data_IF_620732622101
#
_entry.id   IF_620732622101
#
_cell.length_a   1.000
_cell.length_b   1.000
_cell.length_c   1.000
_cell.angle_alpha   90.00
_cell.angle_beta   90.00
_cell.angle_gamma   90.00
#
_symmetry.space_group_name_H-M   'P 1'
#
loop_
_entity.id
_entity.type
_entity.pdbx_description
1 polymer ?
#
# COMPACT_ATOMS: atom_id res chain seq x y z
N UNK A 1 -18.13 -2.24 -16.38
CA UNK A 1 -19.29 -2.97 -16.34
C UNK A 1 -18.70 -4.35 -15.85
N UNK A 2 -17.86 -4.61 -14.76
CA UNK A 2 -18.14 -5.74 -14.07
C UNK A 2 -17.36 -6.21 -12.92
N UNK A 3 -16.63 -5.15 -12.01
CA UNK A 3 -16.29 -5.05 -10.45
C UNK A 3 -17.16 -4.39 -9.36
N UNK A 4 -18.65 -4.65 -9.59
CA UNK A 4 -19.15 -4.40 -8.45
C UNK A 4 -19.55 -5.69 -7.72
N UNK A 5 -18.85 -6.80 -8.10
CA UNK A 5 -18.96 -8.14 -8.00
C UNK A 5 -19.17 -9.20 -6.20
N UNK A 6 -18.41 -7.74 -5.42
CA UNK A 6 -17.75 -8.35 -4.33
C UNK A 6 -18.48 -8.20 -3.14
N UNK A 7 -19.39 -6.98 -3.40
CA UNK A 7 -20.20 -6.67 -2.23
C UNK A 7 -21.56 -7.23 -2.36
N UNK A 8 -21.77 -6.99 -3.95
CA UNK A 8 -22.98 -7.46 -4.63
C UNK A 8 -23.11 -8.73 -4.34
N UNK A 9 -21.65 -9.90 -3.86
CA UNK A 9 -21.89 -11.07 -3.68
C UNK A 9 -22.56 -11.34 -2.46
N UNK A 10 -22.49 -10.79 -1.40
CA UNK A 10 -23.27 -10.49 -0.28
C UNK A 10 -24.59 -10.31 -0.14
N UNK A 11 -24.83 -9.25 -1.00
CA UNK A 11 -26.36 -9.45 -0.87
C UNK A 11 -27.07 -9.87 -2.30
N UNK A 12 -26.71 -10.68 -2.85
CA UNK A 12 -26.77 -11.66 -3.85
C UNK A 12 -26.87 -13.03 -3.39
N UNK A 13 -26.48 -13.55 -2.84
CA UNK A 13 -26.61 -14.64 -1.88
C UNK A 13 -27.48 -15.26 -0.87
N UNK A 14 -28.30 -13.54 -0.33
CA UNK A 14 -29.71 -13.84 -0.36
C UNK A 14 -30.70 -13.62 -1.02
N UNK A 15 -30.06 -13.39 -2.98
CA UNK A 15 -31.17 -13.39 -3.18
C UNK A 15 -31.43 -14.60 -4.83
N UNK A 16 -30.25 -15.57 -4.33
CA UNK A 16 -30.41 -16.33 -4.91
C UNK A 16 -30.91 -17.43 -4.15
N UNK A 17 -31.40 -17.72 -3.33
CA UNK A 17 -32.30 -18.56 -2.44
C UNK A 17 -33.50 -18.20 -2.38
N UNK A 18 -33.97 -16.91 -3.32
CA UNK A 18 -35.23 -16.03 -3.40
C UNK A 18 -36.41 -17.10 -4.13
N UNK A 19 -36.64 -18.11 -4.02
CA UNK A 19 -37.86 -18.82 -4.43
C UNK A 19 -38.27 -19.51 -3.14
N UNK A 20 -39.24 -18.77 -3.16
CA UNK A 20 -40.16 -19.61 -1.50
C UNK A 20 -39.86 -18.65 -0.48
N UNK A 21 -39.92 -17.85 0.06
CA UNK A 21 -40.60 -17.71 1.08
C UNK A 21 -40.65 -16.21 1.32
N UNK A 22 -41.60 -15.76 1.31
CA UNK A 22 -41.92 -14.08 1.15
C UNK A 22 -42.46 -13.63 3.16
N UNK A 23 -41.66 -14.26 3.66
CA UNK A 23 -42.08 -14.43 5.50
C UNK A 23 -40.48 -13.72 5.69
N UNK A 24 -39.20 -13.71 5.40
CA UNK A 24 -38.09 -13.32 5.75
C UNK A 24 -38.24 -11.41 6.01
N UNK A 25 -38.36 -11.19 7.25
CA UNK A 25 -38.01 -9.80 7.18
C UNK A 25 -37.22 -9.50 6.74
N UNK A 26 -36.99 -8.16 6.51
CA UNK A 26 -35.52 -7.61 6.12
C UNK A 26 -34.75 -7.26 6.87
N UNK A 27 -33.72 -7.80 7.03
CA UNK A 27 -32.56 -6.82 8.17
C UNK A 27 -32.60 -5.81 8.59
N UNK A 28 -32.73 -5.32 10.05
CA UNK A 28 -32.40 -3.89 10.19
C UNK A 28 -31.23 -3.70 9.92
N UNK A 29 -30.83 -1.99 10.04
CA UNK A 29 -29.75 -1.58 10.16
C UNK A 29 -28.79 -2.03 11.11
N UNK A 30 -29.40 -2.12 12.38
CA UNK A 30 -28.69 -2.76 13.34
C UNK A 30 -28.18 -4.12 12.90
N UNK A 31 -29.16 -4.68 12.74
CA UNK A 31 -28.33 -6.32 12.70
C UNK A 31 -27.63 -6.51 11.61
N UNK A 32 -27.73 -6.02 10.20
CA UNK A 32 -26.74 -5.45 8.95
C UNK A 32 -25.21 -5.15 9.70
N UNK A 33 -25.09 -4.19 10.66
CA UNK A 33 -24.08 -3.68 11.29
C UNK A 33 -23.13 -4.69 12.13
N UNK A 34 -23.93 -6.10 12.71
CA UNK A 34 -23.57 -6.60 13.86
C UNK A 34 -23.20 -8.34 12.39
N UNK A 35 -23.77 -8.36 12.06
CA UNK A 35 -23.52 -9.50 11.10
C UNK A 35 -22.28 -9.23 10.02
N UNK A 36 -21.75 -7.35 9.80
CA UNK A 36 -20.87 -7.20 9.05
C UNK A 36 -19.61 -7.12 9.92
N UNK A 37 -19.64 -6.92 11.88
CA UNK A 37 -18.49 -6.64 12.53
C UNK A 37 -18.28 -8.76 12.74
N UNK A 38 -19.56 -9.21 13.12
CA UNK A 38 -19.21 -10.74 13.11
C UNK A 38 -18.11 -11.28 12.06
N UNK A 39 -18.44 -10.94 10.51
CA UNK A 39 -17.80 -11.43 9.39
C UNK A 39 -16.55 -10.93 9.66
N UNK A 40 -16.25 -9.76 9.84
CA UNK A 40 -15.04 -8.88 9.86
C UNK A 40 -14.34 -9.90 10.93
N UNK A 41 -15.07 -9.82 12.30
CA UNK A 41 -13.97 -10.26 13.64
C UNK A 41 -13.84 -12.54 12.81
N UNK A 42 -14.51 -12.63 12.23
CA UNK A 42 -14.19 -14.29 11.76
C UNK A 42 -13.61 -13.84 10.73
N UNK A 43 -12.95 -13.01 9.99
CA UNK A 43 -11.86 -12.93 8.98
C UNK A 43 -10.38 -12.47 9.93
N UNK A 44 -10.59 -11.66 10.62
CA UNK A 44 -9.48 -11.63 11.83
C UNK A 44 -8.74 -12.57 12.55
N UNK A 45 -9.58 -13.57 13.30
CA UNK A 45 -9.44 -14.74 13.98
C UNK A 45 -8.74 -15.57 12.96
N UNK A 46 -8.97 -15.77 11.34
CA UNK A 46 -8.40 -16.39 10.51
C UNK A 46 -6.73 -15.80 10.25
N UNK A 47 -6.23 -15.03 10.56
CA UNK A 47 -4.82 -14.20 10.73
C UNK A 47 -3.84 -14.46 11.85
N UNK A 48 -2.73 -15.19 11.00
CA UNK A 48 -1.60 -15.19 12.21
C UNK A 48 -0.67 -14.48 12.10
N UNK A 49 -0.69 -13.44 13.15
CA UNK A 49 0.63 -12.44 13.91
C UNK A 49 1.68 -12.67 14.19
N UNK A 50 2.94 -12.99 13.45
CA UNK A 50 4.31 -12.58 13.96
C UNK A 50 4.64 -12.10 14.61
N UNK A 51 5.40 -11.68 15.54
CA UNK A 51 6.40 -10.89 16.10
C UNK A 51 8.36 -11.49 15.88
N UNK A 52 8.82 -10.42 16.01
CA UNK A 52 10.36 -10.76 16.78
C UNK A 52 11.23 -10.96 15.35
N UNK A 53 12.07 -11.77 15.19
CA UNK A 53 12.66 -12.18 13.96
C UNK A 53 12.06 -12.98 12.98
N UNK A 54 12.05 -12.04 11.66
CA UNK A 54 11.73 -12.89 10.37
C UNK A 54 12.97 -12.77 9.24
N UNK A 55 13.06 -14.14 9.02
CA UNK A 55 13.91 -14.36 7.81
C UNK A 55 12.82 -14.29 6.44
N UNK A 56 13.64 -13.54 5.70
CA UNK A 56 12.88 -12.51 4.57
C UNK A 56 13.49 -13.50 3.49
N UNK A 57 12.75 -14.08 1.99
CA UNK A 57 13.19 -14.64 1.17
C UNK A 57 14.31 -15.65 1.31
N UNK A 58 13.80 -16.85 1.81
CA UNK A 58 14.84 -17.74 2.11
C UNK A 58 16.51 -17.28 2.73
N UNK A 59 16.66 -16.23 3.52
CA UNK A 59 18.12 -15.69 3.92
C UNK A 59 18.67 -14.71 3.06
N UNK A 60 17.64 -13.89 2.31
CA UNK A 60 18.31 -12.64 1.35
C UNK A 60 18.15 -11.67 2.75
N UNK A 61 17.18 -11.90 3.42
CA UNK A 61 17.51 -10.17 4.33
C UNK A 61 16.81 -10.88 5.79
N UNK A 62 17.05 -10.17 6.31
CA UNK A 62 16.60 -10.08 7.96
C UNK A 62 16.02 -8.82 8.69
N UNK A 63 14.55 -9.28 8.44
CA UNK A 63 13.49 -8.34 9.46
C UNK A 63 13.45 -8.57 10.86
N UNK A 64 13.86 -7.72 11.98
CA UNK A 64 13.44 -7.44 13.18
C UNK A 64 12.27 -6.73 13.51
N UNK A 65 11.12 -7.14 13.56
CA UNK A 65 9.86 -6.43 14.05
C UNK A 65 10.08 -5.02 14.97
N UNK A 66 9.64 -4.25 14.50
CA UNK A 66 9.49 -3.23 15.97
C UNK A 66 8.45 -3.60 16.93
N UNK A 67 8.93 -2.89 17.82
CA UNK A 67 8.10 -3.38 19.02
C UNK A 67 6.56 -1.84 18.06
N UNK A 68 5.45 -2.87 18.97
CA UNK A 68 4.49 -1.83 18.80
C UNK A 68 3.58 -2.40 17.48
N UNK A 69 4.29 -3.28 16.45
CA UNK A 69 3.73 -4.08 15.32
C UNK A 69 3.85 -5.51 15.28
N UNK A 70 3.05 -5.96 14.41
CA UNK A 70 3.12 -7.08 13.88
C UNK A 70 2.98 -7.07 12.54
N UNK A 71 2.92 -9.08 12.30
CA UNK A 71 3.62 -8.86 11.03
C UNK A 71 2.71 -9.97 10.28
N UNK A 72 2.40 -9.90 8.87
CA UNK A 72 1.46 -10.91 8.11
C UNK A 72 2.71 -11.47 7.51
N UNK A 73 2.66 -12.61 7.07
CA UNK A 73 3.21 -13.20 5.91
C UNK A 73 2.82 -12.84 4.92
N UNK A 74 3.64 -13.76 3.56
CA UNK A 74 3.32 -13.39 2.39
C UNK A 74 2.26 -13.51 1.72
N UNK A 75 1.68 -14.73 1.92
CA UNK A 75 -0.05 -15.34 1.63
C UNK A 75 -1.01 -14.76 2.53
N UNK A 76 -0.71 -14.33 3.71
CA UNK A 76 -1.73 -13.13 4.30
C UNK A 76 -1.58 -12.16 3.87
N UNK A 77 -0.51 -11.82 3.70
CA UNK A 77 -0.48 -10.12 3.33
C UNK A 77 -0.94 -9.89 2.09
N UNK A 78 -1.31 -11.05 1.01
CA UNK A 78 -1.70 -11.39 -0.52
C UNK A 78 -3.51 -11.22 -0.15
N UNK A 79 -3.71 -12.23 0.83
CA UNK A 79 -5.22 -12.07 0.66
C UNK A 79 -5.39 -10.77 1.35
N UNK A 80 -4.70 -9.98 2.33
CA UNK A 80 -5.57 -8.53 2.86
C UNK A 80 -5.38 -7.36 1.65
N UNK A 81 -3.97 -7.72 0.91
CA UNK A 81 -3.85 -6.57 -0.25
C UNK A 81 -4.91 -6.59 -1.80
N UNK A 82 -5.21 -8.33 -1.91
CA UNK A 82 -5.52 -8.25 -2.96
C UNK A 82 -7.20 -8.71 -3.08
N UNK A 83 -7.48 -9.34 -2.32
CA UNK A 83 -8.80 -10.06 -1.81
C UNK A 83 -10.00 -8.89 -1.07
N UNK A 84 -9.34 -8.71 0.23
CA UNK A 84 -9.85 -7.80 0.64
C UNK A 84 -10.03 -6.44 0.31
N UNK A 85 -9.03 -6.22 0.41
CA UNK A 85 -8.58 -4.25 -0.45
C UNK A 85 -8.76 -4.64 -1.88
N UNK A 86 -8.62 -5.37 -2.25
CA UNK A 86 -9.10 -5.31 -3.82
C UNK A 86 -7.94 -4.55 -4.85
N UNK A 87 -6.75 -4.56 -4.51
CA UNK A 87 -5.77 -3.85 -5.24
C UNK A 87 -5.45 -5.44 -6.46
N UNK A 88 -4.84 -5.07 -7.48
CA UNK A 88 -4.28 -5.68 -8.15
C UNK A 88 -3.42 -6.90 -7.65
N UNK A 89 -3.18 -8.38 -7.70
CA UNK A 89 -2.32 -8.74 -7.83
C UNK A 89 -0.65 -8.85 -7.96
N UNK A 90 -0.03 -8.48 -6.89
CA UNK A 90 1.58 -8.07 -6.91
C UNK A 90 2.44 -9.30 -5.69
N UNK A 91 3.18 -9.43 -5.98
CA UNK A 91 4.63 -9.60 -5.06
C UNK A 91 4.43 -8.99 -3.92
N UNK A 92 4.84 -9.65 -2.87
CA UNK A 92 4.70 -9.19 -1.27
C UNK A 92 5.84 -10.00 -0.58
N UNK A 93 6.29 -9.24 0.30
CA UNK A 93 7.20 -9.93 1.37
C UNK A 93 6.58 -9.97 2.47
N UNK A 94 5.58 -9.72 2.55
CA UNK A 94 4.32 -9.29 3.72
C UNK A 94 4.30 -8.31 4.28
N UNK A 95 3.70 -7.91 5.27
CA UNK A 95 2.62 -7.05 5.70
C UNK A 95 2.88 -6.10 7.30
N UNK A 96 3.53 -5.33 7.66
CA UNK A 96 3.42 -4.78 9.00
C UNK A 96 2.05 -4.00 9.17
N UNK A 97 1.77 -4.20 10.32
CA UNK A 97 0.46 -3.46 10.83
C UNK A 97 0.83 -2.96 12.22
N UNK A 98 0.34 -1.98 12.99
CA UNK A 98 0.29 -1.13 14.22
C UNK A 98 -0.40 -2.55 14.94
N UNK A 99 0.02 -2.63 16.45
CA UNK A 99 -0.09 -3.82 17.03
C UNK A 99 -1.70 -4.07 17.35
N UNK A 100 -2.32 -2.64 17.41
CA UNK A 100 -4.01 -2.60 17.91
C UNK A 100 -4.52 -1.94 17.22
N UNK A 101 -4.52 -2.59 15.68
CA UNK A 101 -5.12 -2.07 14.08
C UNK A 101 -5.35 -3.56 13.59
N UNK A 102 -6.78 -3.73 13.06
CA UNK A 102 -6.67 -5.20 12.35
C UNK A 102 -6.95 -4.13 10.67
N UNK A 103 -6.52 -5.67 9.73
CA UNK A 103 -6.72 -4.94 8.35
C UNK A 103 -8.29 -4.74 7.51
N UNK A 104 -8.85 -5.13 8.27
CA UNK A 104 -10.77 -5.35 7.89
C UNK A 104 -11.33 -4.86 9.39
N UNK A 105 -10.85 -3.96 10.36
CA UNK A 105 -11.50 -3.59 11.43
C UNK A 105 -11.44 -1.65 10.87
N UNK A 106 -12.63 -1.00 11.86
CA UNK A 106 -12.62 -0.26 11.26
C UNK A 106 -11.95 1.25 12.27
N UNK A 107 -11.03 0.59 12.32
CA UNK A 107 -9.69 0.87 13.56
C UNK A 107 -8.65 0.92 12.65
N UNK A 108 -8.30 0.35 11.48
CA UNK A 108 -7.59 0.47 10.65
C UNK A 108 -6.88 1.55 10.04
N UNK A 109 -5.52 2.40 10.40
CA UNK A 109 -4.65 3.79 10.18
C UNK A 109 -3.82 3.32 9.19
N UNK A 110 -3.02 2.54 8.88
CA UNK A 110 -1.87 2.40 8.09
C UNK A 110 -2.08 0.39 8.10
N UNK A 111 -0.70 0.42 6.45
CA UNK A 111 0.00 -0.68 6.97
C UNK A 111 1.81 -0.30 6.18
N UNK A 112 2.03 -1.05 6.45
CA UNK A 112 3.46 -1.10 5.95
C UNK A 112 3.83 -2.30 5.38
N UNK A 113 3.31 -2.70 3.28
CA UNK A 113 4.03 -3.29 2.66
C UNK A 113 5.37 -3.32 2.39
N UNK A 114 5.85 -4.78 2.50
CA UNK A 114 7.46 -4.71 2.27
C UNK A 114 7.43 -5.64 1.09
N UNK A 115 8.25 -5.41 -0.16
CA UNK A 115 8.62 -6.00 -1.39
C UNK A 115 9.66 -5.64 -1.58
N UNK A 116 10.37 -6.63 -2.54
CA UNK A 116 11.52 -6.55 -3.11
C UNK A 116 11.52 -6.26 -5.26
N UNK A 117 12.60 -5.15 -5.20
CA UNK A 117 13.03 -5.49 -6.72
C UNK A 117 14.15 -5.84 -7.40
N UNK A 118 14.51 -6.87 -7.69
CA UNK A 118 15.63 -7.07 -8.53
C UNK A 118 16.08 -6.72 -9.41
N UNK A 119 16.48 -5.46 -9.44
CA UNK A 119 17.04 -4.63 -10.81
C UNK A 119 18.36 -4.45 -10.74
N UNK A 120 19.04 -5.12 -9.92
CA UNK A 120 20.86 -4.77 -10.27
C UNK A 120 20.97 -4.10 -9.20
N UNK A 121 22.26 -3.75 -9.06
CA UNK A 121 22.87 -2.71 -8.26
C UNK A 121 22.10 -1.41 -8.17
N UNK A 122 22.09 -0.31 -7.95
CA UNK A 122 21.76 0.80 -7.58
C UNK A 122 22.75 1.34 -7.34
N UNK A 123 23.35 2.62 -8.30
CA UNK A 123 24.48 3.39 -8.21
C UNK A 123 24.44 4.23 -7.62
N UNK A 124 25.00 4.89 -6.79
CA UNK A 124 24.49 5.97 -6.04
C UNK A 124 25.06 7.47 -6.07
N UNK A 125 25.94 7.16 -6.97
CA UNK A 125 26.98 8.32 -7.38
C UNK A 125 26.29 9.91 -8.16
N UNK A 126 25.05 9.15 -8.08
CA UNK A 126 24.32 10.61 -8.54
C UNK A 126 23.66 11.29 -7.25
N UNK A 127 23.46 10.57 -6.00
CA UNK A 127 22.46 11.33 -4.96
C UNK A 127 22.72 12.37 -4.43
N UNK A 128 23.87 12.76 -4.95
CA UNK A 128 24.73 14.46 -4.58
C UNK A 128 23.84 15.49 -5.30
N UNK A 129 23.44 15.26 -6.66
CA UNK A 129 23.28 16.18 -7.56
C UNK A 129 21.79 15.94 -7.96
N UNK A 130 21.07 15.40 -7.61
CA UNK A 130 19.59 15.31 -7.49
C UNK A 130 18.95 16.62 -7.33
N UNK A 131 17.84 17.76 -7.95
CA UNK A 131 17.20 18.71 -7.60
C UNK A 131 15.50 17.88 -7.17
N UNK A 132 15.30 17.67 -6.06
CA UNK A 132 14.33 17.00 -5.87
C UNK A 132 13.00 17.85 -6.14
N UNK A 133 13.09 19.30 -6.40
CA UNK A 133 11.75 20.45 -7.08
C UNK A 133 11.56 20.09 -8.66
N UNK A 134 12.50 19.47 -8.78
CA UNK A 134 12.54 19.27 -10.34
C UNK A 134 12.24 17.73 -10.75
N UNK A 135 12.49 16.72 -10.00
CA UNK A 135 12.15 15.62 -9.88
C UNK A 135 10.55 15.47 -9.64
N UNK A 136 10.11 16.09 -8.31
CA UNK A 136 8.63 16.34 -8.05
C UNK A 136 7.77 17.06 -9.58
N UNK A 137 8.29 18.06 -10.03
CA UNK A 137 7.68 18.48 -11.06
C UNK A 137 7.57 17.00 -12.17
N UNK A 138 8.41 16.53 -12.59
CA UNK A 138 8.48 15.58 -13.62
C UNK A 138 7.40 14.20 -13.32
N UNK A 139 7.62 13.78 -12.09
CA UNK A 139 6.78 12.94 -11.49
C UNK A 139 4.77 13.37 -11.44
N UNK A 140 4.92 14.33 -11.12
CA UNK A 140 3.37 15.63 -11.01
C UNK A 140 3.16 14.73 -12.86
N UNK A 141 3.68 15.85 -13.60
CA UNK A 141 3.48 15.60 -15.28
C UNK A 141 3.34 13.93 -15.36
N UNK A 142 3.98 12.97 -14.59
CA UNK A 142 3.77 11.73 -14.96
C UNK A 142 2.96 11.45 -14.79
N UNK A 143 2.27 11.58 -13.68
CA UNK A 143 0.75 11.17 -12.71
C UNK A 143 -0.17 11.59 -13.68
N UNK A 144 -0.17 12.92 -14.67
CA UNK A 144 -1.31 13.53 -15.36
C UNK A 144 -1.43 12.91 -16.51
N UNK A 145 -0.03 12.15 -17.15
CA UNK A 145 -0.02 11.57 -18.08
C UNK A 145 -0.37 10.23 -18.16
N UNK A 146 -0.55 9.50 -16.93
CA UNK A 146 -1.27 8.38 -17.21
C UNK A 146 -2.60 8.37 -16.51
N UNK A 147 -3.21 9.40 -16.27
CA UNK A 147 -4.24 9.19 -15.49
C UNK A 147 -5.79 8.90 -16.65
N UNK A 148 -5.58 9.42 -17.88
CA UNK A 148 -6.28 9.19 -18.75
C UNK A 148 -6.92 8.07 -19.03
N UNK A 149 -5.44 6.86 -18.98
CA UNK A 149 -5.64 5.24 -19.17
C UNK A 149 -5.95 5.13 -17.97
N UNK A 150 -5.16 4.90 -16.87
CA UNK A 150 -6.59 4.72 -15.71
C UNK A 150 -7.99 4.85 -15.57
N UNK A 151 -8.16 5.82 -15.97
CA UNK A 151 -10.09 6.57 -16.39
C UNK A 151 -10.49 5.18 -17.04
N UNK A 152 -9.89 4.93 -18.34
CA UNK A 152 -10.07 4.08 -18.89
C UNK A 152 -10.10 2.80 -18.85
N UNK A 153 -9.64 2.35 -17.98
CA UNK A 153 -9.54 1.00 -16.61
C UNK A 153 -10.89 1.09 -15.95
N UNK A 154 -11.38 2.10 -15.56
CA UNK A 154 -12.61 2.05 -14.27
C UNK A 154 -11.74 2.53 -12.75
N UNK A 155 -11.00 3.16 -12.69
CA UNK A 155 -9.94 3.98 -11.77
C UNK A 155 -10.29 5.16 -12.02
N UNK A 156 -10.59 5.96 -10.63
CA UNK A 156 -10.27 7.26 -10.17
C UNK A 156 -9.19 7.65 -10.53
N UNK A 157 -9.07 8.71 -11.50
CA UNK A 157 -7.63 9.82 -11.28
C UNK A 157 -7.23 10.23 -10.02
N UNK A 158 -6.03 10.31 -10.09
CA UNK A 158 -5.20 11.05 -8.83
C UNK A 158 -4.11 12.06 -9.17
N UNK A 159 -3.43 12.56 -8.35
CA UNK A 159 -2.67 13.82 -8.06
C UNK A 159 -1.52 13.55 -7.46
N UNK A 160 -0.15 13.70 -7.55
CA UNK A 160 0.78 13.90 -6.58
C UNK A 160 0.68 15.64 -5.96
N UNK A 161 0.38 15.67 -5.56
CA UNK A 161 0.16 16.80 -4.22
C UNK A 161 1.64 17.69 -4.13
N UNK A 162 2.52 16.84 -3.71
CA UNK A 162 3.82 17.25 -3.42
C UNK A 162 4.50 16.06 -2.17
N UNK A 163 5.53 16.59 -1.99
CA UNK A 163 6.86 15.65 -1.03
C UNK A 163 5.82 15.97 0.50
N UNK A 164 5.21 14.87 1.10
CA UNK A 164 5.35 15.17 2.33
C UNK A 164 6.31 15.00 3.80
N UNK A 165 7.30 14.55 2.73
CA UNK A 165 8.68 14.00 3.86
C UNK A 165 9.55 14.19 2.56
N UNK A 166 10.15 15.27 2.26
CA UNK A 166 11.46 15.61 1.47
C UNK A 166 12.42 14.35 1.55
N UNK A 167 12.86 13.69 0.60
CA UNK A 167 13.95 12.69 0.32
C UNK A 167 15.44 12.27 0.85
N UNK A 168 15.53 11.88 1.36
CA UNK A 168 16.66 11.68 2.55
C UNK A 168 17.64 10.41 1.90
N UNK A 169 19.14 10.69 1.80
CA UNK A 169 19.57 9.31 1.21
C UNK A 169 20.43 9.25 2.43
N UNK A 170 20.91 8.08 3.35
CA UNK A 170 21.49 7.57 4.35
C UNK A 170 22.76 6.65 3.67
N UNK A 171 24.40 7.42 3.19
CA UNK A 171 24.90 6.91 2.09
C UNK A 171 25.64 5.87 3.22
N UNK A 172 25.52 6.40 4.43
CA UNK A 172 26.90 5.02 5.51
C UNK A 172 25.72 3.99 5.48
N UNK A 173 24.84 3.87 5.24
CA UNK A 173 23.71 2.48 5.52
C UNK A 173 23.48 2.01 4.27
N UNK A 174 22.94 2.70 3.38
CA UNK A 174 23.04 2.76 2.10
C UNK A 174 21.15 2.44 1.97
N UNK A 175 20.32 3.54 2.73
CA UNK A 175 19.13 3.23 2.72
C UNK A 175 18.69 4.99 2.53
N UNK A 176 17.50 4.86 2.11
CA UNK A 176 16.67 5.99 1.68
C UNK A 176 15.40 6.22 2.18
N UNK A 177 14.81 7.36 2.08
CA UNK A 177 13.50 7.20 2.71
C UNK A 177 12.70 9.03 2.01
N UNK A 178 11.32 8.57 1.75
CA UNK A 178 10.86 9.99 1.44
C UNK A 178 9.58 9.65 1.86
N UNK A 179 8.50 10.77 1.78
CA UNK A 179 7.34 10.55 1.52
C UNK A 179 6.46 11.45 0.20
N UNK A 180 5.38 11.13 -0.06
CA UNK A 180 4.26 11.64 -1.00
C UNK A 180 3.07 12.05 -0.94
N UNK A 181 3.08 12.85 -0.96
CA UNK A 181 1.31 13.18 -0.56
C UNK A 181 0.06 12.49 -2.05
N UNK A 182 -0.57 12.18 -1.95
CA UNK A 182 -1.84 11.67 -2.73
C UNK A 182 -2.89 12.35 -2.61
N UNK A 183 -3.63 13.00 -3.76
CA UNK A 183 -5.08 12.90 -3.64
C UNK A 183 -5.79 12.09 -4.72
N UNK A 184 -7.06 11.04 -4.51
CA UNK A 184 -7.39 10.64 -4.97
C UNK A 184 -9.00 10.78 -5.15
N UNK A 185 -9.38 10.88 -6.84
CA UNK A 185 -10.78 11.37 -6.94
C UNK A 185 -11.31 13.17 -6.80
N UNK A 186 -12.47 13.12 -5.83
CA UNK A 186 -13.17 14.05 -5.04
C UNK A 186 -12.71 13.91 -3.56
N UNK A 187 -12.04 12.80 -3.39
CA UNK A 187 -11.54 12.23 -1.04
C UNK A 187 -11.44 13.70 -0.82
N UNK A 188 -12.04 13.83 0.15
CA UNK A 188 -11.48 14.86 1.42
C UNK A 188 -10.22 14.84 1.99
N UNK A 189 -10.12 13.67 2.02
CA UNK A 189 -8.56 12.88 2.81
C UNK A 189 -7.25 12.76 2.07
N UNK A 190 -6.58 13.29 1.62
CA UNK A 190 -5.24 13.12 1.06
C UNK A 190 -4.48 11.49 1.36
N UNK A 191 -3.77 11.10 0.71
CA UNK A 191 -3.14 9.38 1.05
C UNK A 191 -1.58 9.75 1.28
N UNK A 192 -1.29 9.52 2.53
CA UNK A 192 0.60 9.51 2.66
C UNK A 192 0.75 8.29 1.98
N UNK A 193 1.95 8.22 1.10
CA UNK A 193 2.71 7.07 0.68
C UNK A 193 4.09 7.55 1.04
N UNK A 194 4.74 6.93 2.10
CA UNK A 194 6.01 6.69 2.82
C UNK A 194 7.25 5.93 2.35
N UNK A 195 8.05 5.63 1.58
CA UNK A 195 8.88 4.42 0.91
C UNK A 195 10.28 4.88 1.96
N UNK A 196 10.28 3.65 2.17
CA UNK A 196 12.05 3.51 2.88
C UNK A 196 12.53 2.25 2.46
N UNK A 197 13.74 2.68 1.05
CA UNK A 197 14.59 1.51 0.74
C UNK A 197 15.53 1.60 1.06
N UNK A 198 16.25 0.49 0.91
CA UNK A 198 17.43 -0.16 1.25
C UNK A 198 17.92 -0.69 0.12
N UNK A 199 18.87 -0.31 -0.49
CA UNK A 199 19.97 -1.11 -1.38
C UNK A 199 20.55 -1.87 -1.08
N UNK A 200 20.34 -3.34 -1.80
CA UNK A 200 20.95 -4.61 -1.94
C UNK A 200 22.08 -4.88 -2.75
N UNK A 201 22.65 -6.06 -3.28
CA UNK A 201 23.64 -6.11 -4.05
C UNK A 201 23.27 -6.59 -5.54
N UNK A 202 22.02 -6.75 -5.45
CA UNK A 202 21.13 -7.35 -6.80
C UNK A 202 19.95 -6.57 -6.73
N UNK A 203 19.47 -5.49 -6.16
CA UNK A 203 17.84 -4.99 -5.86
C UNK A 203 17.96 -4.48 -4.44
N UNK A 204 16.43 -4.03 -4.53
CA UNK A 204 16.08 -2.85 -3.54
C UNK A 204 15.14 -3.14 -2.38
N UNK A 205 14.94 -3.30 -1.12
CA UNK A 205 13.60 -3.71 -0.27
C UNK A 205 13.14 -2.06 -0.27
N UNK A 206 11.97 -2.71 -0.04
CA UNK A 206 10.50 -0.99 -0.28
C UNK A 206 10.27 -1.61 1.16
N UNK A 207 9.88 -0.77 2.39
CA UNK A 207 8.71 -0.57 3.25
C UNK A 207 8.16 0.59 2.66
N UNK A 208 6.79 0.01 2.55
CA UNK A 208 6.27 1.22 2.15
C UNK A 208 4.57 1.37 2.93
N UNK A 209 4.78 2.90 3.60
CA UNK A 209 4.02 3.14 4.73
C UNK A 209 2.59 3.37 3.78
N UNK A 210 1.18 2.77 3.56
CA UNK A 210 0.27 3.44 3.12
C UNK A 210 -0.74 3.82 4.10
N UNK A 211 -1.50 4.90 4.34
CA UNK A 211 -2.44 5.60 5.31
C UNK A 211 -2.87 7.31 4.62
N UNK A 212 -3.68 7.61 5.73
CA UNK A 212 -4.18 8.85 5.83
C UNK A 212 -2.95 9.75 6.00
N UNK A 213 -2.80 11.28 5.41
CA UNK A 213 -2.01 12.13 6.22
C UNK A 213 -2.20 11.94 7.15
N UNK A 214 -3.03 12.11 8.21
CA UNK A 214 -2.53 12.44 9.46
C UNK A 214 -2.32 11.20 10.52
N UNK A 215 -1.65 10.30 9.59
CA UNK A 215 -1.00 9.20 10.19
C UNK A 215 0.80 9.60 10.11
N UNK A 216 1.04 10.61 9.34
CA UNK A 216 2.43 11.67 9.05
C UNK A 216 2.97 11.62 10.43
N UNK A 217 2.69 12.04 11.03
CA UNK A 217 3.59 12.90 12.69
C UNK A 217 4.03 11.70 13.36
N UNK A 218 2.89 10.51 13.32
CA UNK A 218 3.39 9.15 14.10
C UNK A 218 4.37 8.11 13.56
N UNK A 219 3.99 8.45 11.56
CA UNK A 219 5.62 7.26 10.90
C UNK A 219 6.84 8.39 11.17
N UNK A 220 6.89 9.40 11.27
CA UNK A 220 7.93 10.45 11.43
C UNK A 220 8.33 10.11 12.62
N UNK A 221 7.57 10.00 13.83
CA UNK A 221 8.69 9.29 15.06
C UNK A 221 8.91 7.67 15.09
N UNK A 222 8.62 7.29 14.38
CA UNK A 222 9.09 5.56 14.18
C UNK A 222 10.39 5.49 13.20
N UNK A 223 10.40 6.75 12.42
CA UNK A 223 11.13 6.11 11.48
C UNK A 223 12.69 5.80 11.58
N UNK A 224 12.60 5.83 12.50
CA UNK A 224 14.37 4.83 12.62
C UNK A 224 14.31 3.61 13.21
N UNK A 225 13.02 3.26 13.90
CA UNK A 225 12.71 1.91 14.10
C UNK A 225 12.71 1.33 12.96
N UNK A 226 11.73 1.78 11.64
CA UNK A 226 12.00 1.39 10.53
C UNK A 226 13.21 1.28 9.98
N UNK A 227 14.03 2.31 9.94
CA UNK A 227 15.08 2.33 9.44
C UNK A 227 15.88 1.12 10.14
N UNK A 228 15.94 0.79 10.93
CA UNK A 228 16.44 -0.25 11.97
C UNK A 228 16.20 -1.52 11.52
N UNK A 229 14.94 -1.76 11.53
CA UNK A 229 14.15 -2.98 10.99
C UNK A 229 14.66 -4.31 10.27
N UNK A 230 15.17 -3.77 8.93
CA UNK A 230 15.32 -4.44 8.05
C UNK A 230 16.32 -4.56 7.54
N UNK A 231 17.85 -5.15 7.12
CA UNK A 231 18.98 -5.66 6.53
C UNK A 231 19.46 -6.54 5.93
N UNK A 232 19.63 -6.48 4.82
CA UNK A 232 20.07 -7.46 3.86
C UNK A 232 21.48 -8.29 4.94
N UNK A 233 21.20 -9.58 4.51
CA UNK A 233 21.97 -10.89 5.04
C UNK A 233 23.60 -10.87 4.10
N UNK A 234 24.40 -11.41 4.96
CA UNK A 234 25.72 -11.25 4.18
C UNK A 234 25.76 -12.01 2.81
N UNK A 235 25.98 -11.75 1.78
CA UNK A 235 26.16 -12.16 0.34
C UNK A 235 24.91 -11.15 -0.53
N UNK A 236 24.31 -10.70 0.51
CA UNK A 236 23.22 -10.07 -0.39
C UNK A 236 23.38 -8.22 -0.25
N UNK A 237 24.16 -7.80 0.80
CA UNK A 237 24.74 -6.39 1.02
C UNK A 237 25.05 -5.71 0.10
N UNK A 238 24.68 -4.52 -0.14
CA UNK A 238 24.89 -3.57 -0.89
C UNK A 238 26.84 -3.56 -1.33
N UNK A 239 27.39 -3.56 0.24
CA UNK A 239 28.79 -3.67 0.34
C UNK A 239 29.55 -5.05 -0.59
N UNK A 240 28.72 -6.27 -0.66
CA UNK A 240 29.11 -7.08 -1.28
C UNK A 240 28.57 -7.42 -2.98
N UNK A 241 28.08 -6.28 -4.13
CA UNK A 241 28.40 -5.97 -4.74
C UNK A 241 30.24 -6.44 -5.45
N UNK A 242 29.78 -7.75 -6.71
CA UNK A 242 30.91 -7.38 -7.57
C UNK A 242 30.73 -7.34 -8.77
N UNK A 243 31.56 -6.41 -9.16
CA UNK A 243 31.11 -5.63 -10.43
C UNK A 243 31.72 -6.45 -11.77
N UNK A 244 31.92 -7.38 -11.78
CA UNK A 244 32.73 -8.47 -12.53
C UNK A 244 31.64 -9.22 -12.87
N UNK A 245 30.43 -10.10 -11.58
CA UNK A 245 29.47 -10.55 -11.71
C UNK A 245 27.82 -9.99 -11.38
N UNK A 246 28.15 -8.90 -11.45
CA UNK A 246 26.89 -8.54 -11.18
C UNK A 246 26.18 -7.43 -11.66
N UNK A 247 24.83 -7.67 -12.07
CA UNK A 247 23.92 -6.73 -12.97
C UNK A 247 24.30 -5.16 -12.05
N UNK A 248 24.11 -4.14 -13.29
CA UNK A 248 24.51 -2.54 -12.26
C UNK A 248 22.81 -2.71 -13.09
N UNK A 249 21.71 -1.54 -12.15
CA UNK A 249 20.54 -1.10 -12.60
C UNK A 249 20.79 -0.65 -13.47
N UNK A 250 19.98 -0.10 -14.64
CA UNK A 250 19.78 0.94 -15.58
C UNK A 250 19.61 2.76 -14.97
N UNK A 251 19.25 2.73 -14.24
CA UNK A 251 19.10 3.81 -13.27
C UNK A 251 19.88 3.97 -11.75
N UNK A 252 20.05 4.98 -11.39
CA UNK A 252 20.67 5.67 -10.22
C UNK A 252 19.44 5.97 -9.09
N UNK A 253 20.11 6.65 -8.24
CA UNK A 253 18.84 7.34 -7.14
C UNK A 253 17.88 8.19 -7.42
N UNK A 254 18.27 8.45 -8.47
CA UNK A 254 17.16 9.95 -8.79
C UNK A 254 16.17 8.91 -9.78
N UNK A 255 16.32 8.18 -10.17
CA UNK A 255 15.28 6.80 -11.35
C UNK A 255 15.11 6.20 -10.03
N UNK A 256 15.00 5.99 -9.27
CA UNK A 256 14.55 5.18 -7.99
C UNK A 256 13.52 5.98 -7.17
N UNK A 257 13.70 7.10 -7.34
CA UNK A 257 12.64 8.26 -6.41
C UNK A 257 11.75 8.26 -7.57
N UNK A 258 12.26 8.48 -8.55
CA UNK A 258 11.12 8.68 -9.80
C UNK A 258 10.02 7.58 -10.08
N UNK A 259 10.68 6.16 -10.06
CA UNK A 259 10.33 5.20 -10.41
C UNK A 259 10.33 4.91 -12.30
N UNK A 260 10.01 3.68 -12.45
CA UNK A 260 9.51 2.89 -13.67
C UNK A 260 8.74 4.02 -14.84
N UNK A 261 8.33 5.30 -14.43
CA UNK A 261 7.72 6.32 -15.21
C UNK A 261 8.54 6.50 -16.68
N UNK A 262 9.29 6.42 -16.69
CA UNK A 262 10.08 6.19 -18.59
C UNK A 262 9.66 5.44 -19.56
N UNK A 263 8.97 3.82 -19.09
CA UNK A 263 8.31 2.95 -19.68
C UNK A 263 7.29 3.18 -20.39
N UNK A 264 7.02 4.44 -21.54
CA UNK A 264 5.87 4.02 -22.39
C UNK A 264 5.26 3.10 -22.79
N UNK A 265 4.20 2.57 -21.99
CA UNK A 265 3.19 1.56 -22.63
C UNK A 265 3.05 0.17 -21.32
N UNK A 266 3.98 0.11 -20.16
CA UNK A 266 3.72 -0.48 -19.03
C UNK A 266 3.41 -0.34 -17.70
N UNK A 267 3.35 1.17 -17.26
CA UNK A 267 3.99 1.67 -16.10
C UNK A 267 2.44 1.50 -15.99
N UNK A 268 1.13 1.57 -16.13
CA UNK A 268 0.12 1.59 -15.14
C UNK A 268 0.05 0.57 -14.37
N UNK A 269 0.24 -0.37 -14.02
CA UNK A 269 -0.22 -1.70 -13.01
C UNK A 269 0.51 -1.16 -11.97
N UNK A 270 1.44 -0.28 -11.61
CA UNK A 270 1.87 -0.20 -10.22
C UNK A 270 1.04 1.08 -9.47
N UNK A 271 0.44 2.17 -10.22
CA UNK A 271 -0.24 3.05 -9.68
C UNK A 271 -1.58 2.82 -9.19
N UNK A 272 -2.26 1.23 -9.63
CA UNK A 272 -3.50 0.38 -9.05
C UNK A 272 -3.70 0.31 -7.90
N UNK A 273 -2.39 0.59 -7.10
CA UNK A 273 -2.40 -0.02 -5.82
C UNK A 273 -2.65 1.04 -4.78
N UNK A 274 -3.76 0.11 -3.59
CA UNK A 274 -4.52 1.48 -2.83
C UNK A 274 -5.42 2.37 -2.38
N UNK A 275 -6.41 2.12 -4.22
CA UNK A 275 -7.21 3.43 -4.46
C UNK A 275 -8.36 2.98 -3.16
N UNK A 276 -8.74 1.45 -3.12
CA UNK A 276 -9.84 0.98 -2.33
C UNK A 276 -10.21 0.87 -1.14
N UNK A 277 -8.55 0.65 -0.72
CA UNK A 277 -8.00 1.04 1.08
C UNK A 277 -8.17 2.43 1.32
N UNK A 278 -8.06 3.13 0.95
CA UNK A 278 -8.22 4.90 0.90
C UNK A 278 -9.77 4.75 0.79
N UNK A 279 -10.74 4.40 -0.12
CA UNK A 279 -12.20 4.48 0.17
C UNK A 279 -12.71 3.70 1.00
N UNK A 280 -12.28 2.55 1.73
CA UNK A 280 -12.54 2.40 3.20
C UNK A 280 -11.86 2.99 4.07
N UNK A 281 -10.93 3.43 4.53
CA UNK A 281 -10.46 3.92 5.52
C UNK A 281 -10.90 5.43 5.71
N UNK A 282 -11.59 6.18 4.73
CA UNK A 282 -12.84 7.16 4.30
C UNK A 282 -14.30 7.08 4.46
N UNK A 283 -14.43 5.92 4.63
CA UNK A 283 -15.51 5.74 5.23
C UNK A 283 -15.76 4.73 6.15
N UNK A 284 -15.87 5.18 7.69
CA UNK A 284 -16.93 5.08 8.44
C UNK A 284 -17.81 4.54 7.92
N UNK A 285 -18.06 3.18 7.35
CA UNK A 285 -18.69 2.25 5.85
C UNK A 285 -19.82 2.45 5.35
N UNK A 286 -20.62 3.43 6.25
CA UNK A 286 -22.02 3.75 6.29
C UNK A 286 -22.58 5.06 5.90
N UNK A 287 -21.81 5.92 6.13
CA UNK A 287 -22.77 7.53 6.39
C UNK A 287 -22.71 8.04 5.02
N UNK A 288 -21.85 7.46 4.13
CA UNK A 288 -22.16 8.29 2.32
C UNK A 288 -22.85 7.51 1.92
N UNK A 289 -23.12 6.09 2.23
CA UNK A 289 -24.08 5.14 1.13
C UNK A 289 -25.60 5.81 1.56
N UNK A 290 -25.95 6.49 2.94
CA UNK A 290 -27.35 6.99 3.09
C UNK A 290 -27.60 8.40 2.57
N UNK A 291 -26.91 9.13 2.02
CA UNK A 291 -27.14 10.05 1.50
C UNK A 291 -27.48 10.24 0.06
N UNK A 292 -27.14 8.97 -0.50
CA UNK A 292 -27.61 8.64 -1.79
C UNK A 292 -28.87 7.76 -1.99
N UNK A 293 -29.61 6.91 -1.13
CA UNK A 293 -30.64 6.60 -0.73
C UNK A 293 -31.78 7.14 0.15
N UNK A 294 -31.28 8.11 0.74
CA UNK A 294 -32.43 8.96 1.50
C UNK A 294 -32.69 10.61 0.89
N UNK A 295 -31.91 10.68 -0.25
CA UNK A 295 -32.39 12.42 -0.70
C UNK A 295 -33.43 12.41 -1.66
N UNK A 296 -35.25 12.27 -1.41
CA UNK A 296 -35.73 12.77 -2.08
C UNK A 296 -37.52 12.26 -1.23
N UNK A 297 -37.91 12.54 -0.59
CA UNK A 297 -39.58 12.82 -0.15
C UNK A 297 -39.54 13.98 0.55
N UNK A 298 -39.92 14.59 0.27
CA UNK A 298 -40.80 16.29 0.45
C UNK A 298 -42.17 15.68 0.29
N UNK A 299 -42.86 15.47 1.00
CA UNK A 299 -44.63 16.00 0.84
C UNK A 299 -45.26 15.49 2.09
#
# INVERSE_FOLDING_TARGET
>A
MKHTIILIFFLTFIFSFGQENENQPALDETELIELYQEKMDSIEKTFSYQHGKIDIDNGMATLEIPEGYKYLEPHQANRVLTEIWGNPPSETLGLLLPENTSPVSDNFTYAIEITYEEEGYIADDDATDIDYDELLTQMQKDVEDANPERIKEGYESFKLIGWASEPYYDQMNKKLHWAKEFKFGESETNTLNYNIRILGRKGVLNLNVIGDMSVLPQVKNDIDSFLNSVDFNEGYRYTDFNPDMDKIAAYGIGGLIAGKVLAKTGALAVLLKFWKVIAIALAGGFAVLRKRFTGNKTS
#
